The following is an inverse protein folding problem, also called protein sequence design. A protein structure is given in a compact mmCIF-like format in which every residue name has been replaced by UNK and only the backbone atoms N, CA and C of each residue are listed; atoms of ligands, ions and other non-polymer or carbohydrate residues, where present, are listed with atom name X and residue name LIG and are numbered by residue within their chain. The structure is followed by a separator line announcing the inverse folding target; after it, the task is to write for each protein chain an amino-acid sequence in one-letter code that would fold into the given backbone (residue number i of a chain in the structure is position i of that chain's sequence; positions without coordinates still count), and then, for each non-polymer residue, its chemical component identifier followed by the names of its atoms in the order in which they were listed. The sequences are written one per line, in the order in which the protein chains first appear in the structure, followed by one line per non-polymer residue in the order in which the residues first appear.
data_IF_507527823992
#
_entry.id   IF_507527823992
#
_cell.length_a   1.000
_cell.length_b   1.000
_cell.length_c   1.000
_cell.angle_alpha   90.00
_cell.angle_beta   90.00
_cell.angle_gamma   90.00
#
_symmetry.space_group_name_H-M   'P 1'
#
loop_
_entity.id
_entity.type
_entity.pdbx_description
1 polymer ?
#
# COMPACT_ATOMS: atom_id res chain seq x y z
N UNK A 1 1.65 6.92 -17.88
CA UNK A 1 2.22 7.86 -17.43
C UNK A 1 2.98 7.52 -16.37
N UNK A 2 3.94 7.95 -15.96
CA UNK A 2 5.01 7.33 -14.73
C UNK A 2 4.57 7.33 -13.62
N UNK A 3 4.29 6.26 -12.60
CA UNK A 3 4.10 6.78 -11.32
C UNK A 3 4.73 7.27 -10.30
N UNK A 4 4.48 8.05 -9.53
CA UNK A 4 5.27 8.68 -8.55
C UNK A 4 5.61 7.88 -7.07
N UNK A 5 6.86 7.82 -7.05
CA UNK A 5 7.37 7.47 -5.89
C UNK A 5 7.20 8.97 -4.60
N UNK A 6 6.57 7.86 -4.12
CA UNK A 6 6.60 9.07 -2.41
C UNK A 6 7.47 8.58 -1.47
N UNK A 7 7.66 9.09 -0.53
CA UNK A 7 8.39 8.69 0.22
C UNK A 7 7.39 8.43 1.74
N UNK A 8 7.75 7.31 2.36
CA UNK A 8 6.58 6.98 3.29
C UNK A 8 6.11 8.36 4.43
N UNK A 9 7.03 9.39 4.62
CA UNK A 9 7.14 10.58 5.19
C UNK A 9 6.23 11.28 4.96
N UNK A 10 6.07 11.20 3.42
CA UNK A 10 4.83 12.47 2.63
C UNK A 10 3.73 11.89 2.25
N UNK A 11 2.96 10.35 3.32
CA UNK A 11 2.22 9.84 3.02
C UNK A 11 1.08 10.25 3.83
N UNK A 12 1.16 10.95 4.94
CA UNK A 12 0.39 11.48 6.03
C UNK A 12 -0.19 13.16 5.11
N UNK A 13 0.62 13.48 3.99
CA UNK A 13 -0.27 15.04 3.55
C UNK A 13 -0.91 14.36 1.90
N UNK A 14 -1.06 13.65 1.27
CA UNK A 14 -1.67 12.49 0.82
C UNK A 14 -3.78 12.17 1.07
N UNK A 15 -3.72 13.02 -0.09
CA UNK A 15 -5.74 12.73 -0.09
C UNK A 15 -5.37 11.13 -0.70
N UNK A 16 -5.57 10.33 0.35
CA UNK A 16 -5.73 8.71 -0.47
C UNK A 16 -7.46 8.27 -1.11
N UNK A 17 -7.71 8.40 -1.90
CA UNK A 17 -9.02 8.04 -2.62
C UNK A 17 -8.97 6.64 -3.03
N UNK A 18 -10.58 6.18 -3.38
CA UNK A 18 -10.53 4.72 -3.44
C UNK A 18 -9.82 4.24 -4.70
N UNK A 19 -9.48 3.42 -5.40
CA UNK A 19 -9.52 3.12 -6.55
C UNK A 19 -10.48 2.96 -7.54
N UNK A 20 -10.68 2.94 -8.15
CA UNK A 20 -11.78 2.92 -9.94
C UNK A 20 -11.98 1.64 -9.82
N UNK A 21 -11.45 0.55 -9.68
CA UNK A 21 -11.44 -0.77 -9.77
C UNK A 21 -11.16 -1.34 -8.30
N UNK A 22 -12.50 -1.91 -7.88
CA UNK A 22 -12.11 -2.78 -6.74
C UNK A 22 -11.23 -3.99 -6.69
N UNK A 23 -9.81 -4.07 -6.37
CA UNK A 23 -8.98 -5.28 -6.74
C UNK A 23 -8.89 -5.97 -5.17
N UNK A 24 -9.77 -5.45 -4.50
CA UNK A 24 -9.54 -5.70 -3.03
C UNK A 24 -9.40 -7.10 -2.27
N UNK A 25 -10.24 -8.19 -3.31
CA UNK A 25 -10.00 -9.52 -3.32
C UNK A 25 -8.50 -10.11 -3.39
N UNK A 26 -8.27 -9.68 -4.86
CA UNK A 26 -6.35 -9.94 -5.58
C UNK A 26 -5.55 -9.69 -4.65
N UNK A 27 -5.77 -8.19 -4.06
CA UNK A 27 -4.30 -7.59 -3.51
C UNK A 27 -4.41 -8.61 -2.54
N UNK A 28 -6.00 -9.13 -1.52
CA UNK A 28 -5.18 -9.11 0.17
C UNK A 28 -5.06 -10.86 -0.31
N UNK A 29 -4.88 -11.32 -0.72
CA UNK A 29 -3.67 -12.79 -1.00
C UNK A 29 -1.77 -12.02 -1.08
N UNK A 30 -1.99 -11.35 -2.09
CA UNK A 30 -0.71 -10.22 -1.88
C UNK A 30 -0.12 -10.48 -0.80
N UNK A 31 -1.25 -8.78 -0.27
CA UNK A 31 -1.09 -8.45 1.35
C UNK A 31 -0.79 -9.34 2.21
N UNK A 32 -1.65 -10.50 2.35
CA UNK A 32 -0.96 -11.43 3.28
C UNK A 32 0.45 -11.97 3.03
N UNK A 33 0.71 -12.41 1.91
CA UNK A 33 2.17 -12.60 1.35
C UNK A 33 3.17 -11.23 1.82
N UNK A 34 2.64 -10.27 1.32
CA UNK A 34 3.75 -9.30 2.00
C UNK A 34 3.85 -8.53 3.26
N UNK A 35 2.97 -8.89 4.11
CA UNK A 35 3.33 -9.08 5.41
C UNK A 35 4.02 -10.05 5.68
N UNK A 36 3.80 -11.18 5.49
CA UNK A 36 4.53 -12.65 6.08
C UNK A 36 5.78 -12.04 5.57
N UNK A 37 6.11 -11.85 4.39
CA UNK A 37 7.47 -11.19 4.02
C UNK A 37 8.42 -10.25 4.90
N UNK A 38 7.78 -9.09 4.97
CA UNK A 38 7.74 -8.52 5.50
C UNK A 38 8.04 -8.08 7.26
N UNK A 39 7.47 -9.30 7.92
CA UNK A 39 7.84 -9.70 9.07
C UNK A 39 8.80 -11.04 9.35
N UNK A 40 9.11 -11.80 8.66
CA UNK A 40 9.97 -13.16 8.36
C UNK A 40 11.09 -12.37 7.97
N UNK A 41 11.15 -11.67 6.91
CA UNK A 41 12.65 -11.18 6.07
C UNK A 41 13.11 -9.70 5.98
N UNK A 42 12.08 -9.15 6.89
CA UNK A 42 12.59 -7.84 6.72
C UNK A 42 12.22 -6.92 5.08
N UNK A 43 11.52 -7.91 4.44
CA UNK A 43 11.50 -7.18 3.00
C UNK A 43 10.80 -6.07 3.02
N UNK A 44 10.69 -5.28 1.83
CA UNK A 44 9.89 -4.09 1.65
C UNK A 44 9.00 -4.69 0.58
N UNK A 45 7.89 -3.54 0.77
CA UNK A 45 6.83 -4.07 -0.68
C UNK A 45 6.42 -2.84 -1.32
N UNK A 46 6.93 -2.87 -2.67
CA UNK A 46 6.23 -1.83 -3.56
C UNK A 46 4.53 -1.61 -3.90
N UNK A 47 4.26 -0.69 -3.16
CA UNK A 47 2.50 -0.39 -3.26
C UNK A 47 2.56 0.91 -3.80
N UNK A 48 1.40 0.79 -4.92
CA UNK A 48 0.77 1.50 -5.27
C UNK A 48 -0.80 1.92 -4.86
N UNK A 49 -1.10 3.00 -4.74
CA UNK A 49 -2.34 3.45 -4.05
C UNK A 49 -2.88 4.66 -5.10
N UNK A 50 -4.02 4.97 -4.45
CA UNK A 50 -4.80 6.24 -5.80
C UNK A 50 -4.86 7.15 -4.82
N UNK A 51 -4.59 8.02 -5.26
CA UNK A 51 -4.88 9.39 -4.54
C UNK A 51 -5.30 10.59 -5.17
N UNK A 52 -5.65 11.82 -4.72
CA UNK A 52 -6.63 12.84 -5.34
C UNK A 52 -5.54 13.51 -6.71
N UNK A 53 -4.45 13.49 -6.39
CA UNK A 53 -3.32 13.64 -7.41
C UNK A 53 -3.00 12.85 -8.37
N UNK A 54 -3.45 11.73 -8.43
CA UNK A 54 -3.23 10.47 -9.32
C UNK A 54 -2.50 9.28 -8.65
N UNK A 55 -1.97 8.37 -9.08
CA UNK A 55 -1.46 7.30 -8.37
C UNK A 55 -0.25 7.44 -7.92
N UNK A 56 -0.05 6.68 -6.85
CA UNK A 56 1.48 7.30 -6.11
C UNK A 56 1.30 5.93 -5.88
N UNK A 57 3.01 5.85 -5.33
CA UNK A 57 4.15 4.86 -5.17
C UNK A 57 4.59 4.96 -4.08
N UNK A 58 4.58 3.61 -2.57
CA UNK A 58 5.64 3.99 -1.63
C UNK A 58 6.09 2.53 -1.38
N UNK A 59 7.60 2.32 -1.43
CA UNK A 59 8.59 1.38 -1.17
C UNK A 59 8.75 1.11 0.66
N UNK A 60 8.20 0.01 1.54
CA UNK A 60 8.15 0.11 2.81
C UNK A 60 7.78 -1.41 3.41
N UNK A 61 7.80 -1.80 4.04
CA UNK A 61 7.81 -3.03 4.53
C UNK A 61 5.79 -2.93 5.23
N UNK A 62 5.63 -3.83 4.73
CA UNK A 62 3.83 -3.98 5.72
C UNK A 62 4.02 -4.77 6.63
N UNK A 63 3.15 -4.37 7.79
CA UNK A 63 3.03 -5.16 8.89
C UNK A 63 2.47 -5.46 9.72
N UNK A 64 0.60 -4.90 9.55
CA UNK A 64 -0.05 -5.76 9.17
C UNK A 64 -1.28 -5.63 8.23
N UNK A 65 -1.96 -6.33 7.89
CA UNK A 65 -3.20 -6.28 7.03
C UNK A 65 -4.46 -6.50 7.55
N UNK A 66 -5.41 -5.56 8.22
CA UNK A 66 -6.76 -5.49 8.05
C UNK A 66 -7.92 -6.10 7.11
N UNK A 67 -8.59 -6.00 7.75
CA UNK A 67 -10.12 -6.10 6.72
C UNK A 67 -10.37 -4.51 5.71
N UNK A 68 -10.04 -3.84 6.23
CA UNK A 68 -9.74 -2.70 5.82
C UNK A 68 -8.96 -1.52 5.39
N UNK A 69 -7.86 -1.70 6.14
CA UNK A 69 -6.57 -1.14 5.75
C UNK A 69 -5.41 -1.82 5.80
N UNK A 70 -4.27 -1.52 5.20
CA UNK A 70 -2.46 -2.44 5.25
C UNK A 70 -2.21 -0.74 6.70
N UNK A 71 -1.02 -1.51 7.77
CA UNK A 71 -0.63 -0.78 8.52
C UNK A 71 0.99 -1.25 8.04
N UNK A 72 1.37 0.17 7.33
CA UNK A 72 3.09 0.01 7.37
C UNK A 72 3.59 0.74 8.30
N UNK A 73 4.95 -0.16 8.09
CA UNK A 73 6.35 0.32 9.37
C UNK A 73 6.03 1.98 9.21
N UNK A 74 6.25 2.94 10.75
CA UNK A 74 5.80 4.14 11.25
C UNK A 74 4.37 4.38 10.90
N UNK A 75 3.43 3.27 11.51
CA UNK A 75 2.54 3.70 11.95
C UNK A 75 1.48 4.48 11.07
N UNK A 76 1.60 4.13 9.68
CA UNK A 76 1.14 4.36 8.47
C UNK A 76 -0.02 3.81 8.09
N UNK A 77 -1.24 4.03 7.82
CA UNK A 77 -2.38 3.25 7.44
C UNK A 77 -2.70 3.52 5.83
N UNK A 78 -3.02 2.69 5.16
CA UNK A 78 -2.95 2.43 3.65
C UNK A 78 -4.95 1.99 3.47
N UNK A 79 -6.04 2.39 3.03
CA UNK A 79 -7.34 1.82 2.86
C UNK A 79 -6.86 0.45 1.62
N UNK A 80 -7.19 -0.77 2.22
CA UNK A 80 -7.57 -1.60 0.61
C UNK A 80 -7.87 -1.22 -0.55
N UNK A 81 -9.13 -0.33 -0.06
CA UNK A 81 -9.73 0.10 -0.93
C UNK A 81 -9.06 0.89 -2.20
N UNK A 82 -8.38 1.58 -1.70
CA UNK A 82 -7.34 2.81 -2.34
C UNK A 82 -5.90 1.89 -3.21
N UNK A 83 -5.73 0.46 -3.06
CA UNK A 83 -4.95 0.02 -3.29
C UNK A 83 -5.15 -0.56 -5.10
N UNK A 84 -4.20 -0.68 -5.72
CA UNK A 84 -3.87 -0.23 -7.40
C UNK A 84 -3.56 -1.57 -7.60
N UNK A 85 -1.97 -1.71 -6.91
CA UNK A 85 -0.99 -2.72 -7.41
C UNK A 85 -0.30 -2.70 -5.84
N UNK A 86 0.60 -4.41 -5.95
CA UNK A 86 1.70 -4.16 -4.91
C UNK A 86 2.66 -5.70 -5.24
N UNK A 87 3.59 -5.23 -5.14
CA UNK A 87 5.00 -5.80 -5.74
C UNK A 87 5.73 -6.05 -4.34
N UNK A 88 6.61 -7.36 -4.54
CA UNK A 88 7.52 -7.44 -3.29
C UNK A 88 8.90 -8.80 -3.63
#
# INVERSE_FOLDING_TARGET
MPIEIVEKEHLGYLNIINAQEDQTVELKTKLNEAQRLGNEFKSKAVITFNTTIGPKRVDTTVWAVTEKYIQLKNNIHIPIKSLIDIDF
#
